data_IF_884102796832
#
_entry.id   IF_884102796832
#
_cell.length_a   1.000
_cell.length_b   1.000
_cell.length_c   1.000
_cell.angle_alpha   90.00
_cell.angle_beta   90.00
_cell.angle_gamma   90.00
#
_symmetry.space_group_name_H-M   'P 1'
#
loop_
_entity.id
_entity.type
_entity.pdbx_description
1 polymer ?
#
# COMPACT_ATOMS: atom_id res chain seq x y z
N UNK A 1 44.09 26.27 -24.55
CA UNK A 1 43.14 24.92 -23.58
C UNK A 1 43.08 24.80 -22.83
N UNK A 2 43.88 25.16 -21.91
CA UNK A 2 43.31 24.29 -20.57
C UNK A 2 42.43 25.26 -20.00
N UNK A 3 42.40 26.68 -20.03
CA UNK A 3 41.14 27.61 -19.31
C UNK A 3 40.03 27.34 -19.80
N UNK A 4 40.10 26.96 -20.80
CA UNK A 4 38.42 26.21 -21.61
C UNK A 4 37.83 24.80 -20.58
N UNK A 5 38.92 24.33 -20.47
CA UNK A 5 38.12 22.74 -20.15
C UNK A 5 37.86 23.13 -18.55
N UNK A 6 38.71 23.66 -17.93
CA UNK A 6 38.41 25.07 -16.42
C UNK A 6 36.91 25.13 -16.32
N UNK A 7 36.97 26.11 -17.14
CA UNK A 7 35.84 26.80 -17.54
C UNK A 7 34.49 25.88 -17.47
N UNK A 8 34.55 25.12 -18.19
CA UNK A 8 33.95 23.88 -18.60
C UNK A 8 33.46 22.93 -17.34
N UNK A 9 34.36 22.96 -16.36
CA UNK A 9 34.01 22.09 -15.36
C UNK A 9 33.52 22.84 -14.32
N UNK A 10 33.80 23.94 -14.03
CA UNK A 10 32.77 24.69 -13.00
C UNK A 10 31.03 25.09 -13.84
N UNK A 11 31.08 25.03 -14.94
CA UNK A 11 30.33 25.09 -15.75
C UNK A 11 29.25 23.66 -15.17
N UNK A 12 29.61 22.79 -15.05
CA UNK A 12 29.31 21.11 -14.97
C UNK A 12 28.39 21.40 -13.59
N UNK A 13 29.57 22.13 -12.68
CA UNK A 13 29.35 22.32 -11.15
C UNK A 13 27.83 23.09 -10.90
N UNK A 14 28.06 24.03 -11.47
CA UNK A 14 26.89 25.06 -11.49
C UNK A 14 25.40 24.42 -12.24
N UNK A 15 25.52 23.76 -12.95
CA UNK A 15 24.44 23.17 -13.15
C UNK A 15 23.71 22.29 -12.82
N UNK A 16 25.19 21.41 -12.08
CA UNK A 16 24.23 20.11 -10.77
C UNK A 16 23.94 20.75 -9.82
N UNK A 17 24.44 21.91 -9.42
CA UNK A 17 24.25 22.39 -7.93
C UNK A 17 22.52 23.33 -8.33
N UNK A 18 22.67 24.11 -9.53
CA UNK A 18 21.14 24.78 -10.15
C UNK A 18 20.40 23.38 -9.39
N UNK A 19 20.10 22.04 -10.27
CA UNK A 19 19.08 20.98 -10.30
C UNK A 19 19.02 20.33 -9.03
N UNK A 20 19.70 20.65 -7.92
CA UNK A 20 19.97 20.28 -6.90
C UNK A 20 18.77 21.53 -6.18
N UNK A 21 19.27 22.51 -6.30
CA UNK A 21 18.48 23.86 -5.32
C UNK A 21 16.55 23.68 -5.85
N UNK A 22 16.81 23.50 -7.56
CA UNK A 22 15.49 23.40 -8.31
C UNK A 22 15.08 21.95 -7.60
N UNK A 23 15.14 20.87 -7.63
CA UNK A 23 14.72 19.73 -6.38
C UNK A 23 14.54 20.14 -4.98
N UNK A 24 14.94 20.70 -4.24
CA UNK A 24 14.99 21.31 -3.23
C UNK A 24 13.55 22.13 -2.90
N UNK A 25 13.51 23.47 -3.97
CA UNK A 25 12.32 23.80 -4.21
C UNK A 25 11.04 23.04 -4.43
N UNK A 26 11.11 22.08 -5.45
CA UNK A 26 9.98 21.19 -5.66
C UNK A 26 9.79 20.45 -4.52
N UNK A 27 10.40 19.97 -3.83
CA UNK A 27 10.50 19.23 -2.52
C UNK A 27 9.48 19.80 -1.62
N UNK A 28 9.93 21.39 -1.59
CA UNK A 28 9.12 22.38 -0.65
C UNK A 28 7.94 22.92 -0.86
N UNK A 29 7.74 23.02 -2.39
CA UNK A 29 6.65 23.10 -2.59
C UNK A 29 5.60 22.11 -2.98
N UNK A 30 5.98 21.09 -3.26
CA UNK A 30 5.15 19.54 -2.47
C UNK A 30 4.88 19.46 -1.29
N UNK A 31 5.45 19.95 0.07
CA UNK A 31 5.23 19.96 1.32
C UNK A 31 4.38 21.00 1.29
N UNK A 32 4.61 22.18 1.14
CA UNK A 32 3.57 23.42 1.13
C UNK A 32 1.95 22.86 0.37
N UNK A 33 2.15 22.28 -0.90
CA UNK A 33 0.60 22.48 -1.76
C UNK A 33 -0.11 20.65 -0.95
N UNK A 34 0.50 19.70 -0.91
CA UNK A 34 0.20 19.37 -0.34
C UNK A 34 0.11 18.15 1.07
N UNK A 35 1.23 18.27 1.59
CA UNK A 35 1.35 17.91 3.10
C UNK A 35 1.01 19.17 3.71
N UNK A 36 0.61 20.51 3.87
CA UNK A 36 0.30 21.55 4.69
C UNK A 36 -1.66 20.91 4.45
N UNK A 37 -2.06 20.95 3.54
CA UNK A 37 -3.82 20.77 3.46
C UNK A 37 -3.98 19.49 3.56
N UNK A 38 -3.49 18.54 3.97
CA UNK A 38 -3.62 17.10 4.20
C UNK A 38 -3.18 17.38 5.61
N UNK A 39 -2.06 17.88 6.29
CA UNK A 39 -2.36 18.33 7.82
C UNK A 39 -3.28 18.69 8.04
N UNK A 40 -3.52 19.94 8.03
CA UNK A 40 -4.62 20.93 8.09
C UNK A 40 -5.91 19.86 8.12
N UNK A 41 -6.23 19.23 7.31
CA UNK A 41 -7.54 18.22 7.15
C UNK A 41 -7.41 16.91 8.46
N UNK A 42 -6.02 16.42 8.52
CA UNK A 42 -6.27 15.89 9.50
C UNK A 42 -6.50 16.32 10.90
N UNK A 43 -5.70 17.61 11.31
CA UNK A 43 -5.94 18.11 12.66
C UNK A 43 -7.48 18.63 12.56
N UNK A 44 -8.02 19.44 11.31
CA UNK A 44 -9.55 19.80 11.77
C UNK A 44 -10.78 18.71 11.40
N UNK A 45 -10.74 17.54 11.17
CA UNK A 45 -11.62 16.23 11.02
C UNK A 45 -11.12 15.19 10.93
N UNK A 46 -10.35 14.56 12.40
CA UNK A 46 -9.56 12.99 12.51
C UNK A 46 -10.38 12.21 12.11
N UNK A 47 -11.45 11.98 12.16
CA UNK A 47 -12.48 11.11 12.04
C UNK A 47 -12.56 11.01 10.51
N UNK A 48 -12.75 11.80 9.62
CA UNK A 48 -13.12 11.89 8.35
C UNK A 48 -11.66 11.43 7.58
N UNK A 49 -11.06 11.71 7.75
CA UNK A 49 -9.23 11.46 7.86
C UNK A 49 -8.81 10.43 7.52
N UNK A 50 -8.75 9.63 9.06
CA UNK A 50 -9.39 8.32 9.18
C UNK A 50 -9.89 7.27 8.26
N UNK A 51 -10.79 7.45 7.98
CA UNK A 51 -11.89 6.87 6.96
C UNK A 51 -11.27 7.46 5.27
N UNK A 52 -10.59 8.71 4.75
CA UNK A 52 -10.66 8.65 3.72
C UNK A 52 -9.17 8.12 3.02
N UNK A 53 -7.96 7.72 4.43
CA UNK A 53 -6.80 6.79 5.05
C UNK A 53 -7.41 5.32 4.07
N UNK A 54 -8.18 4.96 5.25
CA UNK A 54 -8.43 3.76 5.32
C UNK A 54 -9.29 3.23 4.37
N UNK A 55 -9.77 3.83 3.24
CA UNK A 55 -10.39 3.79 2.04
C UNK A 55 -9.74 3.39 0.96
N UNK A 56 -8.53 4.49 1.31
CA UNK A 56 -7.76 4.41 0.11
C UNK A 56 -7.08 3.08 0.35
N UNK A 57 -6.46 2.65 1.81
CA UNK A 57 -5.72 1.43 1.82
C UNK A 57 -6.55 -0.02 1.42
N UNK A 58 -8.02 0.04 1.94
CA UNK A 58 -8.31 -0.60 1.52
C UNK A 58 -8.74 -1.48 -0.20
N UNK A 59 -8.46 0.26 -0.45
CA UNK A 59 -9.31 -0.11 -2.42
C UNK A 59 -7.53 -0.82 -3.04
N UNK A 60 -6.69 -0.02 -2.25
CA UNK A 60 -4.82 -0.75 -2.43
C UNK A 60 -5.75 -2.06 -2.34
N UNK A 61 -5.59 -3.17 -1.12
CA UNK A 61 -5.23 -3.81 -0.84
C UNK A 61 -6.37 -4.73 -2.09
N UNK A 62 -7.63 -4.39 -2.04
CA UNK A 62 -8.63 -5.03 -2.98
C UNK A 62 -7.82 -4.96 -4.71
N UNK A 63 -7.43 -3.78 -5.13
CA UNK A 63 -7.19 -3.78 -6.58
C UNK A 63 -5.16 -4.77 -6.54
N UNK A 64 -4.55 -4.81 -5.17
CA UNK A 64 -3.32 -5.87 -5.50
C UNK A 64 -4.04 -7.56 -5.23
N UNK A 65 -5.22 -8.01 -4.80
CA UNK A 65 -5.62 -9.03 -4.68
C UNK A 65 -6.32 -9.32 -5.91
N UNK A 66 -6.71 -8.01 -6.61
CA UNK A 66 -7.79 -8.64 -8.43
C UNK A 66 -6.32 -9.02 -9.39
N UNK A 67 -5.47 -8.01 -9.39
CA UNK A 67 -4.08 -7.93 -9.72
C UNK A 67 -3.74 -9.50 -9.37
N UNK A 68 -3.33 -9.88 -8.48
CA UNK A 68 -2.97 -11.27 -8.19
C UNK A 68 -3.87 -12.31 -8.52
N UNK A 69 -5.16 -12.36 -8.74
CA UNK A 69 -6.18 -13.29 -9.52
C UNK A 69 -6.38 -13.34 -11.11
N UNK A 70 -5.96 -12.55 -11.50
CA UNK A 70 -6.23 -11.57 -12.75
C UNK A 70 -4.87 -12.81 -13.75
N UNK A 71 -3.93 -12.80 -12.61
CA UNK A 71 -2.63 -13.07 -13.48
C UNK A 71 -2.67 -14.25 -13.49
N UNK A 72 -2.79 -14.90 -12.64
CA UNK A 72 -3.11 -16.78 -12.10
C UNK A 72 -3.98 -17.04 -13.14
N UNK A 73 -5.61 -16.78 -13.65
CA UNK A 73 -6.21 -17.43 -14.04
C UNK A 73 -6.14 -17.44 -16.10
N UNK A 74 -4.77 -16.71 -16.27
CA UNK A 74 -4.28 -17.03 -17.22
C UNK A 74 -3.77 -18.42 -17.81
N UNK A 75 -2.96 -18.58 -16.87
CA UNK A 75 -2.24 -19.70 -16.56
C UNK A 75 -2.37 -21.43 -16.54
N UNK A 76 -3.86 -21.91 -16.45
CA UNK A 76 -3.44 -23.31 -16.32
C UNK A 76 -5.05 -23.78 -16.82
N UNK A 77 -5.05 -24.62 -17.74
CA UNK A 77 -5.89 -25.25 -18.82
C UNK A 77 -5.70 -27.00 -18.44
N UNK A 78 -6.01 -27.57 -17.77
CA UNK A 78 -6.00 -29.01 -17.44
C UNK A 78 -6.58 -29.68 -16.48
N UNK A 79 -7.61 -30.65 -16.68
CA UNK A 79 -9.32 -31.12 -15.97
C UNK A 79 -8.60 -32.13 -15.07
N UNK A 80 -7.80 -32.24 -14.12
CA UNK A 80 -7.49 -33.22 -13.11
C UNK A 80 -6.88 -32.32 -11.94
N UNK A 81 -6.48 -31.32 -11.57
CA UNK A 81 -6.68 -30.22 -10.62
C UNK A 81 -7.81 -29.74 -10.18
N UNK A 82 -8.84 -29.86 -10.88
CA UNK A 82 -10.20 -29.22 -10.00
C UNK A 82 -10.20 -29.46 -8.96
N UNK A 83 -10.04 -30.18 -7.73
CA UNK A 83 -10.28 -30.29 -6.84
C UNK A 83 -9.48 -29.58 -5.46
N UNK A 84 -7.79 -29.80 -5.70
CA UNK A 84 -6.89 -28.91 -5.35
C UNK A 84 -7.29 -27.39 -6.03
N UNK A 85 -7.60 -27.50 -7.02
CA UNK A 85 -7.81 -26.36 -7.55
C UNK A 85 -8.46 -25.01 -6.93
N UNK A 86 -9.71 -25.93 -6.21
CA UNK A 86 -11.22 -25.52 -5.61
C UNK A 86 -10.19 -25.09 -4.44
N UNK A 87 -9.87 -25.75 -3.78
CA UNK A 87 -9.24 -25.69 -2.31
C UNK A 87 -8.36 -24.09 -2.54
N UNK A 88 -7.13 -23.95 -3.10
CA UNK A 88 -6.50 -23.23 -3.36
C UNK A 88 -7.34 -21.82 -3.80
N UNK A 89 -8.55 -21.60 -4.45
CA UNK A 89 -9.08 -20.53 -4.76
C UNK A 89 -10.01 -20.19 -3.36
N UNK A 90 -10.45 -21.15 -2.86
CA UNK A 90 -11.24 -20.81 -1.59
C UNK A 90 -10.74 -20.62 -0.05
N UNK A 91 -9.29 -20.76 -0.29
CA UNK A 91 -8.40 -20.04 0.41
C UNK A 91 -7.78 -18.74 0.41
N UNK A 92 -7.65 -18.31 -1.25
CA UNK A 92 -7.44 -17.56 -1.67
C UNK A 92 -8.96 -16.15 -1.52
N UNK A 93 -9.82 -17.02 -2.27
CA UNK A 93 -11.08 -16.12 -1.39
C UNK A 93 -10.96 -15.38 -0.07
N UNK A 94 -10.85 -16.60 0.39
CA UNK A 94 -10.78 -16.47 2.33
C UNK A 94 -10.16 -15.68 2.89
N UNK A 95 -8.99 -15.46 1.90
CA UNK A 95 -7.85 -14.49 2.71
C UNK A 95 -8.38 -13.27 2.09
N UNK A 96 -8.93 -13.04 0.65
CA UNK A 96 -9.24 -11.64 0.72
C UNK A 96 -10.67 -11.26 1.29
N UNK A 97 -11.58 -11.79 1.58
CA UNK A 97 -12.62 -11.70 2.61
C UNK A 97 -11.75 -11.66 4.27
N UNK A 98 -11.52 -12.03 4.59
CA UNK A 98 -10.95 -12.26 5.99
C UNK A 98 -9.93 -10.82 5.56
N UNK A 99 -9.23 -10.61 5.36
CA UNK A 99 -8.68 -9.29 4.72
C UNK A 99 -9.82 -7.88 4.61
N UNK A 100 -10.63 -8.10 4.14
CA UNK A 100 -11.82 -7.13 3.50
C UNK A 100 -12.78 -6.98 4.81
N UNK A 101 -13.44 -7.88 5.69
CA UNK A 101 -13.55 -8.13 6.92
C UNK A 101 -12.73 -7.15 7.81
N UNK A 102 -11.56 -7.99 8.10
CA UNK A 102 -11.06 -6.95 8.89
C UNK A 102 -10.61 -6.13 8.81
N UNK A 103 -10.23 -4.67 7.61
CA UNK A 103 -10.11 -3.90 7.15
C UNK A 103 -12.04 -2.98 7.96
N UNK A 104 -13.17 -3.62 7.06
CA UNK A 104 -14.27 -3.07 7.48
C UNK A 104 -14.47 -3.07 8.93
N UNK A 105 -13.79 -4.06 9.59
CA UNK A 105 -14.17 -4.51 11.09
C UNK A 105 -13.09 -3.33 12.10
N UNK A 106 -12.29 -2.79 11.57
CA UNK A 106 -10.85 -2.02 11.89
C UNK A 106 -11.81 -0.91 11.67
N UNK A 107 -12.26 -0.68 10.61
CA UNK A 107 -12.90 1.14 10.09
C UNK A 107 -14.36 1.21 11.53
N UNK A 108 -15.29 0.37 11.64
CA UNK A 108 -16.18 0.00 12.07
C UNK A 108 -15.61 0.51 14.06
N UNK A 109 -14.64 -0.65 14.34
CA UNK A 109 -14.27 -0.21 16.08
C UNK A 109 -13.44 1.15 16.67
N UNK A 110 -12.89 1.73 15.02
CA UNK A 110 -12.42 3.00 15.31
C UNK A 110 -13.68 4.21 15.28
N UNK A 111 -14.57 4.25 14.56
CA UNK A 111 -15.73 4.82 14.21
C UNK A 111 -16.53 4.77 15.84
N UNK A 112 -16.27 3.80 16.55
CA UNK A 112 -17.20 3.41 17.99
C UNK A 112 -16.01 4.08 18.94
N UNK A 113 -14.65 4.49 18.83
CA UNK A 113 -14.22 5.86 19.19
C UNK A 113 -12.97 4.45 19.92
N UNK A 114 -13.23 2.96 19.79
CA UNK A 114 -12.99 1.77 20.70
C UNK A 114 -11.54 1.57 19.72
N UNK A 115 -10.22 2.62 19.75
CA UNK A 115 -9.32 2.37 19.22
C UNK A 115 -8.06 0.95 19.89
N UNK A 116 -8.79 0.76 21.04
CA UNK A 116 -7.73 -0.76 21.55
C UNK A 116 -8.45 -1.96 20.64
N UNK A 117 -9.67 -1.89 21.09
CA UNK A 117 -10.33 -3.25 19.92
C UNK A 117 -9.90 -3.12 18.62
N UNK A 118 -9.93 -1.98 17.84
CA UNK A 118 -9.59 -1.94 16.37
C UNK A 118 -7.82 -2.49 16.34
N UNK A 119 -7.04 -1.93 17.19
CA UNK A 119 -5.27 -2.98 17.52
C UNK A 119 -5.77 -3.92 17.57
N UNK A 120 -6.42 -4.77 18.24
CA UNK A 120 -6.37 -6.34 18.52
C UNK A 120 -7.15 -6.81 17.52
N UNK A 121 -8.39 -6.46 16.83
CA UNK A 121 -8.68 -7.09 15.93
C UNK A 121 -8.03 -7.13 14.32
N UNK A 122 -6.69 -5.95 14.17
CA UNK A 122 -5.92 -5.94 13.03
C UNK A 122 -4.62 -7.23 13.38
N UNK A 123 -4.38 -6.85 14.76
CA UNK A 123 -3.00 -8.22 14.96
C UNK A 123 -3.73 -9.81 15.01
N UNK A 124 -4.75 -9.65 15.26
CA UNK A 124 -5.59 -10.85 14.59
C UNK A 124 -6.03 -10.90 14.16
N UNK A 125 -6.30 -10.29 12.38
CA UNK A 125 -6.23 -10.29 10.89
C UNK A 125 -4.94 -10.71 10.29
N UNK A 126 -3.56 -10.37 10.69
CA UNK A 126 -2.61 -10.79 10.71
C UNK A 126 -2.00 -11.94 11.21
N UNK A 127 -2.05 -12.09 11.70
CA UNK A 127 -1.89 -13.70 12.39
C UNK A 127 -2.83 -14.68 11.72
N UNK A 128 -4.38 -14.45 11.74
CA UNK A 128 -5.08 -15.18 10.70
C UNK A 128 -4.30 -15.61 9.20
N UNK A 129 -4.21 -14.23 8.47
CA UNK A 129 -3.45 -14.00 7.03
C UNK A 129 -2.02 -14.65 7.19
N UNK A 130 -1.48 -14.44 8.34
CA UNK A 130 -0.38 -15.06 8.14
C UNK A 130 -0.04 -16.58 8.40
N UNK A 131 -1.16 -17.07 9.05
CA UNK A 131 -1.21 -18.51 9.27
C UNK A 131 -2.36 -19.38 8.14
N UNK A 132 -2.78 -18.61 7.42
CA UNK A 132 -3.60 -19.17 6.04
C UNK A 132 -2.00 -18.47 4.76
N UNK A 133 -1.65 -17.72 4.84
CA UNK A 133 -0.46 -17.18 4.32
C UNK A 133 1.27 -18.85 3.85
N UNK A 134 1.13 -18.96 5.41
CA UNK A 134 2.35 -19.54 5.33
C UNK A 134 2.06 -20.92 6.01
N UNK A 135 1.32 -21.45 6.34
CA UNK A 135 0.29 -22.50 6.86
C UNK A 135 0.48 -23.78 5.61
N UNK A 136 -0.58 -23.37 4.72
CA UNK A 136 -0.90 -24.01 3.70
C UNK A 136 0.50 -23.86 2.63
N UNK A 137 1.56 -23.34 2.68
CA UNK A 137 3.19 -23.64 2.04
C UNK A 137 4.22 -24.64 1.62
N UNK A 138 3.63 -25.58 2.12
CA UNK A 138 4.02 -27.17 1.53
C UNK A 138 3.70 -28.13 2.00
N UNK A 139 3.07 -29.01 1.49
CA UNK A 139 3.50 -30.64 1.32
C UNK A 139 3.11 -31.07 -0.05
N UNK A 140 4.22 -31.43 -0.57
CA UNK A 140 4.91 -32.09 -1.54
C UNK A 140 4.21 -31.69 -3.07
#
# INVERSE_FOLDING_TARGET
>A
MLLKNIFAGYGKLFLSLIKVMGLFLLCGLFALVIVLPLWKFAVSQPQMYTFFVLTLVALGVVFFAFRSIKLFFTKESDTQQLKAHYSRFFLKVGKVVLVFLGVVGVLYLVLINKVALALLLLLLVAFLYGILAFGMGKKD
#
